data_IF_680658831813
#
_entry.id   IF_680658831813
#
_cell.length_a   1.000
_cell.length_b   1.000
_cell.length_c   1.000
_cell.angle_alpha   90.00
_cell.angle_beta   90.00
_cell.angle_gamma   90.00
#
_symmetry.space_group_name_H-M   'P 1'
#
loop_
_entity.id
_entity.type
_entity.pdbx_description
1 polymer ?
#
# COMPACT_ATOMS: atom_id res chain seq x y z
N UNK A 1 0.17 49.73 26.58
CA UNK A 1 1.01 49.03 24.94
C UNK A 1 0.67 47.76 25.14
N UNK A 2 -0.35 47.05 24.06
CA UNK A 2 -0.50 45.70 24.00
C UNK A 2 0.49 45.07 23.07
N UNK A 3 1.14 43.95 23.29
CA UNK A 3 1.94 43.00 22.49
C UNK A 3 0.90 41.73 22.47
N UNK A 4 0.15 42.06 21.52
CA UNK A 4 -0.54 41.11 20.93
C UNK A 4 0.36 40.10 21.06
N UNK A 5 -0.18 38.61 21.18
CA UNK A 5 0.83 37.29 20.78
C UNK A 5 0.40 36.83 19.69
N UNK A 6 1.49 36.76 18.82
CA UNK A 6 1.59 36.24 17.45
C UNK A 6 1.45 34.76 18.00
N UNK A 7 0.23 34.04 17.37
CA UNK A 7 0.05 32.71 17.59
C UNK A 7 0.75 32.29 16.03
N UNK A 8 1.30 31.06 17.30
CA UNK A 8 2.34 30.37 15.78
C UNK A 8 1.34 29.28 15.01
N UNK A 9 1.44 29.27 13.58
CA UNK A 9 0.76 28.65 12.51
C UNK A 9 0.22 26.92 13.22
N UNK A 10 -1.23 26.80 13.46
CA UNK A 10 -1.94 25.96 13.82
C UNK A 10 -1.62 24.80 12.81
N UNK A 11 -0.25 23.92 12.61
CA UNK A 11 -0.47 22.86 12.47
C UNK A 11 -2.17 22.18 11.82
N UNK A 12 -2.47 22.08 10.98
CA UNK A 12 -3.53 21.27 10.29
C UNK A 12 -3.41 20.00 11.36
N UNK A 13 -4.69 19.45 12.17
CA UNK A 13 -4.71 18.37 12.71
C UNK A 13 -4.25 17.17 12.08
N UNK A 14 -3.55 16.15 12.20
CA UNK A 14 -3.49 14.93 11.20
C UNK A 14 -4.34 13.94 10.86
N UNK A 15 -4.60 13.96 9.94
CA UNK A 15 -5.75 13.63 9.18
C UNK A 15 -6.01 11.70 9.35
N UNK A 16 -4.18 11.23 9.53
CA UNK A 16 -4.18 9.64 9.49
C UNK A 16 -3.28 9.42 10.62
N UNK A 17 -3.37 8.65 11.07
CA UNK A 17 -2.40 7.54 12.38
C UNK A 17 -1.73 6.24 11.34
N UNK A 18 -0.66 6.29 11.70
CA UNK A 18 0.20 5.59 11.19
C UNK A 18 0.80 4.12 11.63
N UNK A 19 0.87 3.10 11.43
CA UNK A 19 0.73 1.74 12.23
C UNK A 19 1.97 0.87 11.79
N UNK A 20 2.84 0.83 11.89
CA UNK A 20 4.09 -0.57 11.83
C UNK A 20 3.62 -1.97 11.88
N UNK A 21 3.66 -2.45 10.83
CA UNK A 21 3.54 -4.10 11.01
C UNK A 21 4.52 -4.75 10.03
N UNK A 22 4.65 -5.66 10.37
CA UNK A 22 6.01 -6.87 10.27
C UNK A 22 4.46 -8.00 9.20
N UNK A 23 5.04 -7.77 7.67
CA UNK A 23 4.74 -8.78 6.99
C UNK A 23 5.64 -9.03 6.00
N UNK A 24 5.06 -10.41 5.12
CA UNK A 24 5.87 -11.02 4.03
C UNK A 24 5.43 -10.14 3.03
N UNK A 25 6.84 -10.06 2.30
CA UNK A 25 6.54 -8.90 0.96
C UNK A 25 6.80 -9.80 -0.06
N UNK A 26 6.19 -10.08 -1.44
CA UNK A 26 6.61 -10.65 -2.56
C UNK A 26 6.42 -9.58 -3.44
N UNK A 27 7.29 -9.56 -4.31
CA UNK A 27 6.88 -9.03 -5.71
C UNK A 27 6.58 -9.51 -7.20
N UNK A 28 5.67 -8.93 -7.88
CA UNK A 28 4.89 -9.18 -9.08
C UNK A 28 5.13 -8.23 -10.13
N UNK A 29 5.04 -8.30 -10.91
CA UNK A 29 4.80 -7.97 -12.79
C UNK A 29 3.91 -8.06 -13.65
N UNK A 30 3.52 -7.43 -14.38
CA UNK A 30 2.84 -7.91 -15.28
C UNK A 30 2.97 -7.53 -16.54
N UNK A 31 3.87 -9.00 -16.95
CA UNK A 31 4.18 -9.08 -18.30
C UNK A 31 2.63 -10.09 -19.09
N UNK A 32 3.04 -9.23 -20.33
CA UNK A 32 1.53 -9.45 -20.91
C UNK A 32 1.42 -11.08 -21.27
N UNK A 33 2.63 -11.76 -21.62
CA UNK A 33 2.70 -13.26 -21.58
C UNK A 33 2.19 -14.20 -20.48
N UNK A 34 2.07 -13.98 -19.61
CA UNK A 34 1.86 -14.50 -18.47
C UNK A 34 0.07 -14.34 -18.04
N UNK A 35 -0.83 -13.83 -19.05
CA UNK A 35 -2.01 -13.80 -18.82
C UNK A 35 -3.27 -13.89 -19.84
N UNK A 36 -3.94 -15.26 -19.72
CA UNK A 36 -4.87 -16.05 -20.66
C UNK A 36 -6.03 -14.73 -20.79
N UNK A 37 -6.65 -13.55 -19.97
CA UNK A 37 -7.88 -12.49 -19.61
C UNK A 37 -7.02 -11.42 -20.50
N UNK A 38 -8.42 -10.46 -20.99
CA UNK A 38 -8.77 -9.75 -21.62
C UNK A 38 -7.83 -8.43 -21.75
N UNK A 39 -7.80 -8.24 -20.36
CA UNK A 39 -7.15 -6.85 -19.70
C UNK A 39 -6.41 -7.46 -18.20
N UNK A 40 -4.81 -7.27 -18.28
CA UNK A 40 -4.31 -8.03 -17.19
C UNK A 40 -4.43 -6.35 -16.12
N UNK A 41 -4.56 -5.58 -16.44
CA UNK A 41 -4.72 -4.25 -15.65
C UNK A 41 -6.02 -3.77 -15.05
N UNK A 42 -6.76 -5.07 -14.67
CA UNK A 42 -7.96 -4.67 -13.74
C UNK A 42 -7.63 -5.25 -12.20
N UNK A 43 -7.74 -4.22 -11.28
CA UNK A 43 -7.31 -4.92 -9.98
C UNK A 43 -8.81 -5.50 -9.52
N UNK A 44 -9.08 -5.99 -8.40
CA UNK A 44 -9.91 -6.49 -7.30
C UNK A 44 -11.20 -5.70 -7.17
N UNK A 45 -10.92 -4.82 -7.23
CA UNK A 45 -11.18 -3.24 -6.53
C UNK A 45 -11.56 -2.37 -8.01
N UNK A 46 -11.23 -3.06 -9.10
CA UNK A 46 -11.79 -2.37 -10.52
C UNK A 46 -11.22 -0.95 -11.20
N UNK A 47 -9.62 -1.16 -9.78
CA UNK A 47 -9.10 0.02 -10.64
C UNK A 47 -7.90 -0.75 -11.91
N UNK A 48 -7.94 0.51 -12.48
CA UNK A 48 -6.80 0.23 -14.13
C UNK A 48 -5.39 0.53 -13.17
N UNK A 49 -4.72 -0.37 -13.12
CA UNK A 49 -3.53 -0.57 -13.05
C UNK A 49 -2.40 0.13 -13.94
N UNK A 50 -1.48 0.95 -14.14
CA UNK A 50 -0.65 1.10 -15.06
C UNK A 50 0.87 1.24 -14.46
N UNK A 51 1.41 0.61 -15.67
CA UNK A 51 3.16 0.67 -15.19
C UNK A 51 3.57 1.76 -14.91
N UNK A 52 4.56 1.28 -13.91
CA UNK A 52 4.94 2.82 -12.78
C UNK A 52 3.94 2.72 -11.56
N UNK A 53 2.58 2.49 -11.22
CA UNK A 53 1.82 2.79 -10.46
C UNK A 53 2.55 1.94 -8.96
N UNK A 54 2.60 3.18 -7.94
CA UNK A 54 2.83 2.31 -6.68
C UNK A 54 2.30 2.04 -6.12
N UNK A 55 1.12 0.65 -6.78
CA UNK A 55 0.38 -0.27 -6.09
C UNK A 55 0.92 -1.34 -5.35
N UNK A 56 0.15 -2.07 -4.18
CA UNK A 56 0.07 -3.44 -3.06
C UNK A 56 -0.94 -4.36 -3.58
N UNK A 57 -1.23 -5.68 -3.53
CA UNK A 57 -2.29 -6.46 -3.10
C UNK A 57 -1.87 -6.70 -1.75
N UNK A 58 -2.80 -6.77 -1.04
CA UNK A 58 -2.59 -7.13 0.46
C UNK A 58 -4.14 -8.50 0.71
N UNK A 59 -3.11 -9.26 1.52
CA UNK A 59 -3.84 -10.16 1.97
C UNK A 59 -5.27 -9.71 3.17
N UNK A 60 -6.61 -10.61 2.85
CA UNK A 60 -7.75 -10.13 3.41
C UNK A 60 -7.69 -10.53 4.81
N UNK A 61 -6.87 -10.54 6.13
CA UNK A 61 -6.65 -10.62 6.92
C UNK A 61 -6.00 -9.05 7.28
N UNK A 62 -5.22 -8.36 6.45
CA UNK A 62 -4.46 -7.07 7.01
C UNK A 62 -5.48 -6.02 6.59
N UNK A 63 -6.54 -6.59 5.47
CA UNK A 63 -7.58 -5.51 4.98
C UNK A 63 -8.64 -5.48 5.98
N UNK A 64 -8.91 -6.29 7.21
CA UNK A 64 -9.46 -5.90 8.85
C UNK A 64 -8.57 -5.46 9.52
N UNK A 65 -7.54 -5.28 9.28
CA UNK A 65 -6.83 -4.38 10.26
C UNK A 65 -6.73 -2.97 10.16
N UNK A 66 -7.24 -2.31 8.70
CA UNK A 66 -7.78 -1.44 8.09
C UNK A 66 -6.71 -1.13 6.98
N UNK A 67 -5.89 -1.80 6.28
CA UNK A 67 -5.15 -2.14 5.20
C UNK A 67 -6.47 -2.14 4.14
N UNK A 68 -6.99 -1.47 4.04
CA UNK A 68 -8.22 -1.38 3.14
C UNK A 68 -7.69 -0.37 1.79
N UNK A 69 -9.19 -0.63 0.49
CA UNK A 69 -8.93 0.19 -0.62
C UNK A 69 -8.37 1.85 -0.44
N UNK A 70 -7.21 2.14 -0.98
CA UNK A 70 -6.82 3.32 -1.40
C UNK A 70 -5.77 3.91 -0.28
N UNK A 71 -5.52 2.86 1.18
CA UNK A 71 -4.55 3.09 2.27
C UNK A 71 -3.22 3.06 1.83
N UNK A 72 -2.81 4.42 2.03
CA UNK A 72 -1.17 4.85 2.14
C UNK A 72 -0.34 3.49 2.63
N UNK A 73 0.58 3.44 1.96
CA UNK A 73 1.80 2.13 2.78
C UNK A 73 3.15 2.49 2.19
N UNK A 74 4.22 2.82 3.37
CA UNK A 74 5.41 2.93 3.16
C UNK A 74 6.08 1.56 3.42
N UNK A 75 7.21 1.46 2.61
CA UNK A 75 7.71 0.25 2.54
C UNK A 75 8.88 0.61 2.56
N UNK A 76 9.84 0.46 4.00
CA UNK A 76 11.22 0.77 4.38
C UNK A 76 12.23 0.46 3.63
N UNK A 77 12.31 -0.45 2.41
CA UNK A 77 12.87 -0.35 1.59
C UNK A 77 13.09 0.59 0.28
N UNK A 78 11.79 1.20 -0.10
CA UNK A 78 11.39 2.46 -0.98
C UNK A 78 11.22 3.40 -0.34
N UNK A 79 11.36 4.61 -0.90
CA UNK A 79 11.25 6.10 -0.65
C UNK A 79 9.70 6.38 -1.04
N UNK A 80 9.38 5.98 -2.16
CA UNK A 80 7.58 6.13 -2.28
C UNK A 80 6.76 5.59 -1.60
N UNK A 81 5.62 6.29 -1.21
CA UNK A 81 4.30 5.92 -0.88
C UNK A 81 3.70 4.86 -2.44
N UNK A 82 3.22 3.48 -1.32
CA UNK A 82 2.73 2.54 -2.14
C UNK A 82 1.18 2.67 -1.40
N UNK A 83 -0.10 2.54 -2.28
CA UNK A 83 -1.57 2.50 -2.00
C UNK A 83 -1.78 0.79 -2.30
N UNK A 84 -2.85 0.30 -1.56
CA UNK A 84 -3.99 -0.81 -1.52
C UNK A 84 -4.61 -0.67 -2.76
N UNK A 85 -4.31 -1.07 -3.90
CA UNK A 85 -5.30 -1.19 -4.90
C UNK A 85 -5.87 -2.82 -5.04
N UNK A 86 -5.58 -3.65 -4.34
CA UNK A 86 -5.75 -5.18 -4.82
C UNK A 86 -5.78 -6.54 -3.62
N UNK A 87 -7.02 -7.15 -3.57
CA UNK A 87 -7.02 -7.86 -2.38
C UNK A 87 -6.10 -9.24 -3.15
N UNK A 88 -5.67 -10.09 -2.13
CA UNK A 88 -4.99 -11.51 -2.41
C UNK A 88 -6.09 -12.13 -2.26
N UNK A 89 -6.26 -13.88 -3.07
CA UNK A 89 -6.48 -15.34 -2.64
C UNK A 89 -6.41 -15.40 -1.21
N UNK A 90 -8.03 -15.91 -0.65
CA UNK A 90 -8.04 -15.17 1.15
C UNK A 90 -7.05 -16.57 1.70
N UNK A 91 -6.74 -17.62 1.02
CA UNK A 91 -5.22 -18.35 1.55
C UNK A 91 -3.96 -17.52 2.01
N UNK A 92 -4.20 -16.62 1.00
CA UNK A 92 -2.96 -15.88 1.87
C UNK A 92 -3.51 -14.74 3.25
N UNK A 93 -2.38 -15.00 3.91
CA UNK A 93 -2.00 -14.40 5.41
C UNK A 93 -0.92 -13.45 5.16
N UNK A 94 -0.93 -12.31 6.57
CA UNK A 94 0.04 -11.53 6.55
C UNK A 94 0.99 -10.93 5.41
N UNK A 95 0.47 -10.87 4.28
CA UNK A 95 0.85 -11.07 3.32
C UNK A 95 0.31 -9.80 2.40
N UNK A 96 1.55 -9.25 1.75
CA UNK A 96 2.12 -7.92 0.51
C UNK A 96 2.66 -8.39 -1.08
N UNK A 97 2.00 -7.88 -1.86
CA UNK A 97 2.45 -8.29 -2.98
C UNK A 97 3.06 -6.83 -4.08
N UNK A 98 3.91 -6.52 -4.07
CA UNK A 98 4.51 -5.45 -4.36
C UNK A 98 4.43 -5.35 -5.92
N UNK A 99 3.66 -4.35 -6.80
CA UNK A 99 3.55 -4.08 -7.90
C UNK A 99 5.06 -3.57 -8.93
N UNK A 100 5.79 -4.25 -9.44
CA UNK A 100 6.69 -3.58 -9.89
C UNK A 100 7.17 -3.17 -11.63
N UNK A 101 5.79 -3.03 -12.25
CA UNK A 101 5.63 -3.04 -13.44
C UNK A 101 5.96 -3.76 -14.48
N UNK A 102 6.72 -3.25 -15.04
CA UNK A 102 7.23 -4.30 -16.53
C UNK A 102 8.87 -5.11 -15.96
N UNK A 103 9.12 -4.33 -14.90
CA UNK A 103 10.42 -5.12 -14.65
C UNK A 103 10.85 -6.46 -14.14
N UNK A 104 10.68 -7.36 -15.08
CA UNK A 104 10.87 -8.85 -14.71
C UNK A 104 12.00 -9.04 -13.96
N UNK A 105 13.04 -8.26 -14.20
CA UNK A 105 14.39 -8.96 -13.50
C UNK A 105 14.55 -8.60 -12.01
N UNK A 106 13.65 -7.15 -11.44
CA UNK A 106 13.89 -6.50 -10.63
C UNK A 106 12.75 -7.20 -9.65
N UNK A 107 11.71 -7.74 -10.13
CA UNK A 107 10.77 -8.52 -9.57
C UNK A 107 11.22 -10.13 -8.96
N UNK A 108 12.30 -11.04 -9.46
CA UNK A 108 12.69 -11.66 -9.70
C UNK A 108 14.09 -11.67 -8.23
N UNK A 109 14.45 -10.66 -8.95
CA UNK A 109 16.06 -10.47 -7.78
C UNK A 109 15.16 -10.07 -6.35
N UNK A 110 14.04 -9.60 -5.94
CA UNK A 110 13.09 -9.29 -4.78
C UNK A 110 13.06 -10.50 -4.09
N UNK A 111 12.63 -11.50 -4.85
CA UNK A 111 12.27 -12.58 -4.06
C UNK A 111 11.29 -12.25 -2.94
N UNK A 112 10.79 -13.75 -1.98
CA UNK A 112 10.01 -13.50 -0.82
C UNK A 112 11.04 -12.94 0.30
N UNK A 113 10.86 -12.43 1.25
CA UNK A 113 11.05 -11.88 2.21
C UNK A 113 10.18 -10.74 3.00
N UNK A 114 10.65 -11.17 4.68
CA UNK A 114 10.11 -10.35 5.77
C UNK A 114 10.44 -8.88 5.73
N UNK A 115 9.43 -8.06 6.05
CA UNK A 115 9.78 -6.41 6.24
C UNK A 115 8.75 -5.68 7.14
N UNK A 116 8.91 -4.67 7.76
CA UNK A 116 7.97 -3.71 8.28
C UNK A 116 7.44 -3.19 7.31
N UNK A 117 6.35 -2.57 7.19
CA UNK A 117 5.32 -1.73 6.57
C UNK A 117 4.55 -0.35 7.46
N UNK A 118 4.42 0.68 7.32
CA UNK A 118 3.97 1.37 7.90
C UNK A 118 3.08 2.02 7.05
N UNK A 119 1.72 2.00 7.58
CA UNK A 119 0.52 2.28 6.90
C UNK A 119 -0.73 3.07 7.69
N UNK A 120 -1.52 4.08 6.87
CA UNK A 120 -2.34 5.17 7.34
C UNK A 120 -3.44 4.86 7.34
N UNK A 121 -4.20 5.24 8.83
CA UNK A 121 -5.48 4.51 9.21
C UNK A 121 -5.93 6.11 9.09
N UNK A 122 -7.22 6.13 8.73
CA UNK A 122 -7.65 7.79 9.16
C UNK A 122 -8.27 8.06 10.54
N UNK A 123 -8.19 8.99 11.26
CA UNK A 123 -8.73 9.23 12.75
C UNK A 123 -9.78 9.25 13.13
N UNK A 124 -10.91 9.36 11.55
CA UNK A 124 -12.10 9.35 12.13
C UNK A 124 -12.58 7.63 12.35
N UNK A 125 -11.91 6.77 12.08
CA UNK A 125 -11.98 4.95 11.60
C UNK A 125 -11.37 4.76 13.17
N UNK A 126 -10.98 5.02 14.14
CA UNK A 126 -10.35 4.64 15.61
C UNK A 126 -11.28 5.13 15.90
N UNK A 127 -12.67 5.92 16.35
CA UNK A 127 -13.80 5.65 16.86
C UNK A 127 -14.25 4.72 16.48
N UNK A 128 -14.63 3.98 17.52
CA UNK A 128 -15.05 3.10 18.10
C UNK A 128 -15.10 2.38 19.68
#
# INVERSE_FOLDING_TARGET
MGCSQRKAPVEPPAKYKWYGHEVTASAYNSVFWQTDSIDPSVAAWGDTLKPGMKSIAVSRDLIKMGLTHNTMVKIDTFPDTFYVKDKMHYRWRNRIDIYMGKDVKKAREWGRKKMIICYAVPIDSIKQ
#
